data_IF_195934840105
#
_entry.id   IF_195934840105
#
_cell.length_a   1.000
_cell.length_b   1.000
_cell.length_c   1.000
_cell.angle_alpha   90.00
_cell.angle_beta   90.00
_cell.angle_gamma   90.00
#
_symmetry.space_group_name_H-M   'P 1'
#
loop_
_entity.id
_entity.type
_entity.pdbx_description
1 polymer ?
#
# COMPACT_ATOMS: atom_id res chain seq x y z
N UNK A 1 2.69 25.76 -22.56
CA UNK A 1 2.91 24.74 -21.67
C UNK A 1 3.25 25.22 -20.76
N UNK A 2 2.54 24.21 -19.76
CA UNK A 2 2.38 24.21 -18.19
C UNK A 2 3.02 23.13 -17.90
N UNK A 3 4.47 23.19 -16.80
CA UNK A 3 5.58 22.82 -16.26
C UNK A 3 5.20 21.59 -16.24
N UNK A 4 3.65 21.52 -15.28
CA UNK A 4 2.79 19.74 -15.22
C UNK A 4 3.08 18.75 -16.25
N UNK A 5 3.24 19.46 -17.63
CA UNK A 5 3.06 17.97 -18.90
C UNK A 5 4.51 17.39 -19.16
N UNK A 6 5.15 17.73 -18.06
CA UNK A 6 6.95 17.33 -18.23
C UNK A 6 6.75 15.70 -17.98
N UNK A 7 6.95 14.78 -18.07
CA UNK A 7 7.21 13.62 -17.69
C UNK A 7 8.45 13.31 -16.30
N UNK A 8 9.63 14.18 -16.87
CA UNK A 8 10.16 14.53 -15.66
C UNK A 8 10.14 15.82 -14.17
N UNK A 9 8.81 16.37 -14.32
CA UNK A 9 8.20 17.05 -13.38
C UNK A 9 8.10 15.98 -12.17
N UNK A 10 8.92 17.10 -10.68
CA UNK A 10 9.01 16.40 -9.86
C UNK A 10 8.40 17.78 -8.59
N UNK A 11 6.93 17.43 -8.56
CA UNK A 11 6.68 18.61 -7.11
C UNK A 11 7.71 18.54 -6.29
N UNK A 12 7.79 20.13 -5.85
CA UNK A 12 8.70 20.11 -4.78
C UNK A 12 7.96 20.81 -3.72
N UNK A 13 7.93 20.16 -2.58
CA UNK A 13 7.02 20.74 -0.95
C UNK A 13 8.04 21.17 0.04
N UNK A 14 7.99 22.44 0.54
CA UNK A 14 9.23 22.28 1.36
C UNK A 14 7.98 22.24 2.74
N UNK A 15 8.84 21.61 3.69
CA UNK A 15 7.94 20.76 4.89
C UNK A 15 8.91 21.80 5.92
N UNK A 16 7.85 22.52 7.02
CA UNK A 16 8.55 23.36 8.42
C UNK A 16 8.94 21.74 9.20
N UNK A 17 9.23 21.71 9.89
CA UNK A 17 9.99 20.83 11.02
C UNK A 17 10.19 21.31 11.92
N UNK A 18 9.36 20.69 13.21
CA UNK A 18 9.71 21.46 14.49
C UNK A 18 11.28 20.29 14.83
N UNK A 19 11.55 21.21 16.23
CA UNK A 19 13.41 20.99 16.62
C UNK A 19 13.69 19.60 16.39
N UNK A 20 14.61 19.05 16.39
CA UNK A 20 15.13 17.58 16.54
C UNK A 20 14.17 16.61 15.29
N UNK A 21 13.00 16.94 15.05
CA UNK A 21 12.22 16.14 13.72
C UNK A 21 13.28 15.69 12.75
N UNK A 22 14.01 16.59 12.04
CA UNK A 22 14.75 16.48 11.03
C UNK A 22 15.93 15.53 11.17
N UNK A 23 16.19 15.56 12.57
CA UNK A 23 17.46 14.71 12.67
C UNK A 23 17.22 13.26 13.22
N UNK A 24 15.78 13.58 13.51
CA UNK A 24 15.19 11.66 13.58
C UNK A 24 14.82 11.10 13.07
N UNK A 25 14.44 12.28 11.51
CA UNK A 25 13.97 11.63 10.14
C UNK A 25 15.36 11.17 9.46
N UNK A 26 16.43 11.62 9.50
CA UNK A 26 17.54 11.50 9.23
C UNK A 26 18.14 10.43 9.29
N UNK A 27 18.09 10.02 10.86
CA UNK A 27 18.75 8.93 11.35
C UNK A 27 18.07 7.67 11.28
N UNK A 28 16.61 7.53 11.08
CA UNK A 28 15.63 6.63 10.83
C UNK A 28 15.60 6.41 9.14
N UNK A 29 16.22 6.95 8.07
CA UNK A 29 16.27 7.00 6.89
C UNK A 29 17.85 6.61 6.65
N UNK A 30 18.67 6.64 7.18
CA UNK A 30 20.26 5.81 7.51
C UNK A 30 20.08 4.63 7.89
N UNK A 31 19.39 4.13 9.05
CA UNK A 31 19.12 3.23 9.38
C UNK A 31 18.73 1.93 8.51
N UNK A 32 17.54 2.43 7.81
CA UNK A 32 16.78 1.71 6.67
C UNK A 32 18.22 2.10 5.36
N UNK A 33 19.24 2.80 5.23
CA UNK A 33 20.08 2.75 3.84
C UNK A 33 19.39 3.67 2.75
N UNK A 34 18.41 4.23 2.97
CA UNK A 34 17.83 5.61 2.14
C UNK A 34 17.71 6.58 2.23
N UNK A 35 17.45 7.75 0.81
CA UNK A 35 17.78 9.10 0.99
C UNK A 35 16.65 9.38 2.65
N UNK A 36 16.75 10.60 2.83
CA UNK A 36 15.90 11.50 3.43
C UNK A 36 14.78 11.65 3.34
N UNK A 37 14.74 11.93 2.04
CA UNK A 37 13.35 11.68 0.71
C UNK A 37 12.81 11.25 0.73
N UNK A 38 13.31 9.87 0.30
CA UNK A 38 12.81 8.58 0.31
C UNK A 38 12.09 8.00 1.42
N UNK A 39 12.99 8.21 2.60
CA UNK A 39 12.17 7.55 3.58
C UNK A 39 10.64 8.72 4.31
N UNK A 40 10.59 10.23 3.64
CA UNK A 40 9.77 11.10 3.99
C UNK A 40 8.56 10.27 3.31
N UNK A 41 8.77 10.56 1.84
CA UNK A 41 7.89 9.82 0.98
C UNK A 41 7.35 8.28 1.32
N UNK A 42 8.32 7.35 2.22
CA UNK A 42 7.84 6.31 2.77
C UNK A 42 6.51 6.92 3.54
N UNK A 43 6.93 7.11 4.57
CA UNK A 43 6.14 7.55 5.93
C UNK A 43 5.03 7.97 5.42
N UNK A 44 5.14 8.81 4.58
CA UNK A 44 3.48 9.46 3.77
C UNK A 44 2.83 8.32 3.34
N UNK A 45 3.65 7.50 2.69
CA UNK A 45 2.90 6.44 1.96
C UNK A 45 2.21 5.36 2.90
N UNK A 46 2.69 5.26 3.82
CA UNK A 46 2.30 4.35 5.15
C UNK A 46 1.38 4.68 5.72
N UNK A 47 1.48 6.12 5.70
CA UNK A 47 0.31 6.56 6.71
C UNK A 47 -0.87 6.73 5.59
N UNK A 48 -1.12 7.01 4.51
CA UNK A 48 -2.01 6.93 4.02
C UNK A 48 -2.60 6.04 3.33
N UNK A 49 -1.96 4.86 3.16
CA UNK A 49 -2.41 3.50 3.11
C UNK A 49 -2.86 3.26 4.29
N UNK A 50 -2.63 3.28 5.45
CA UNK A 50 -3.13 3.11 7.04
C UNK A 50 -4.33 3.58 6.89
N UNK A 51 -4.61 4.58 6.95
CA UNK A 51 -5.70 5.62 6.79
C UNK A 51 -7.14 5.05 5.55
N UNK A 52 -6.41 4.46 4.24
CA UNK A 52 -7.17 3.83 3.34
C UNK A 52 -7.62 2.40 3.69
N UNK A 53 -6.82 1.61 4.31
CA UNK A 53 -7.00 0.26 4.84
C UNK A 53 -7.97 -0.15 6.05
N UNK A 54 -7.17 0.70 7.48
CA UNK A 54 -7.71 0.84 8.25
C UNK A 54 -9.19 1.79 8.30
N UNK A 55 -9.12 2.70 7.55
CA UNK A 55 -10.51 3.11 7.41
C UNK A 55 -11.42 3.03 7.11
N UNK A 56 -11.12 2.05 5.86
CA UNK A 56 -12.62 1.32 5.25
C UNK A 56 -13.01 0.05 6.58
N UNK A 57 -12.30 -0.53 7.35
CA UNK A 57 -11.86 -1.35 7.91
C UNK A 57 -12.76 -0.87 9.63
N UNK A 58 -12.20 0.32 9.76
CA UNK A 58 -12.65 0.92 11.21
C UNK A 58 -13.98 0.95 10.97
N UNK A 59 -14.38 1.54 10.04
CA UNK A 59 -15.71 2.56 9.56
C UNK A 59 -16.99 1.13 9.24
N UNK A 60 -16.45 0.30 8.91
CA UNK A 60 -17.58 -1.02 8.71
C UNK A 60 -18.51 -1.56 9.99
N UNK A 61 -19.26 -1.05 10.22
CA UNK A 61 -19.89 -1.79 11.46
C UNK A 61 -19.50 -3.06 11.38
N UNK A 62 -18.73 -3.52 12.39
CA UNK A 62 -18.80 -5.13 12.85
C UNK A 62 -19.77 -5.52 13.48
N UNK A 63 -20.63 -6.21 12.23
CA UNK A 63 -22.19 -6.99 12.64
C UNK A 63 -21.45 -7.89 14.43
N UNK A 64 -22.10 -7.44 15.29
CA UNK A 64 -21.60 -8.24 16.40
C UNK A 64 -22.69 -9.70 16.29
N UNK A 65 -21.87 -10.59 16.08
CA UNK A 65 -22.79 -11.75 15.89
C UNK A 65 -23.02 -12.02 17.88
N UNK A 66 -24.21 -12.74 17.94
CA UNK A 66 -24.88 -12.62 19.38
C UNK A 66 -23.92 -13.82 19.56
N UNK A 67 -23.20 -13.56 20.78
CA UNK A 67 -22.69 -14.91 21.63
C UNK A 67 -23.48 -15.93 21.60
N UNK A 68 -23.33 -17.29 21.62
CA UNK A 68 -24.03 -18.46 21.33
C UNK A 68 -22.87 -19.42 21.58
N UNK A 69 -23.31 -19.78 23.38
CA UNK A 69 -22.67 -20.45 23.64
C UNK A 69 -22.36 -22.19 23.51
N UNK A 70 -23.16 -22.51 23.07
CA UNK A 70 -23.51 -23.75 21.59
C UNK A 70 -22.10 -23.42 20.43
N UNK A 71 -21.85 -23.31 20.43
CA UNK A 71 -20.26 -22.73 19.45
C UNK A 71 -19.46 -21.96 20.06
N UNK A 72 -19.01 -22.28 21.13
CA UNK A 72 -17.74 -21.31 22.00
C UNK A 72 -16.63 -22.23 21.51
N UNK A 73 -15.47 -21.94 20.96
CA UNK A 73 -14.57 -22.42 20.26
C UNK A 73 -13.02 -22.55 21.70
N UNK A 74 -12.66 -23.10 22.80
CA UNK A 74 -11.96 -23.06 23.16
C UNK A 74 -10.53 -23.57 22.79
N UNK A 75 -9.57 -22.60 22.25
CA UNK A 75 -8.52 -22.75 21.79
C UNK A 75 -7.20 -22.02 23.39
N UNK A 76 -6.27 -22.89 23.04
CA UNK A 76 -5.24 -22.20 23.77
C UNK A 76 -4.74 -21.14 23.11
N UNK A 77 -4.14 -19.54 23.88
CA UNK A 77 -3.09 -18.92 23.86
C UNK A 77 -2.19 -19.23 22.40
N UNK A 78 -1.21 -20.20 22.30
CA UNK A 78 -0.44 -20.88 21.47
C UNK A 78 -1.26 -21.46 19.94
N UNK A 79 -2.14 -21.67 20.52
CA UNK A 79 -3.17 -22.51 18.92
C UNK A 79 -3.46 -20.69 18.14
N UNK A 80 -4.39 -20.04 19.11
CA UNK A 80 -4.89 -18.18 17.92
C UNK A 80 -3.19 -18.06 17.89
N UNK A 81 -2.60 -17.81 18.34
CA UNK A 81 -1.33 -17.30 17.63
C UNK A 81 -0.45 -17.99 16.16
N UNK A 82 -0.82 -19.39 16.51
CA UNK A 82 -0.24 -19.62 15.21
C UNK A 82 -1.63 -19.36 14.11
N UNK A 83 -2.85 -19.64 14.33
CA UNK A 83 -3.56 -19.20 14.02
C UNK A 83 -3.63 -17.84 12.84
N UNK A 84 -2.93 -17.01 13.85
CA UNK A 84 -3.21 -15.77 13.61
C UNK A 84 -2.10 -15.49 12.50
N UNK A 85 -0.57 -15.86 13.12
CA UNK A 85 0.45 -16.08 12.19
C UNK A 85 0.51 -16.32 10.78
N UNK A 86 -0.43 -17.76 10.59
CA UNK A 86 -0.87 -18.38 9.44
C UNK A 86 -1.98 -17.23 7.99
N UNK A 87 -2.82 -16.64 9.16
CA UNK A 87 -4.00 -15.64 8.30
C UNK A 87 -3.09 -14.71 8.30
N UNK A 88 -1.66 -14.48 8.63
CA UNK A 88 -1.31 -13.05 8.82
C UNK A 88 -0.15 -13.35 7.05
N UNK A 89 0.16 -14.42 7.59
CA UNK A 89 1.25 -15.18 6.51
C UNK A 89 0.56 -15.04 4.92
N UNK A 90 -0.80 -16.07 4.67
CA UNK A 90 -1.95 -15.81 3.40
C UNK A 90 -2.22 -14.18 2.91
N UNK A 91 -2.13 -13.45 4.11
CA UNK A 91 -2.69 -12.11 3.51
C UNK A 91 -1.47 -11.31 2.58
N UNK A 92 -0.06 -11.84 2.88
CA UNK A 92 1.03 -11.54 2.35
C UNK A 92 1.13 -12.18 1.31
N UNK A 93 1.03 -13.07 1.11
CA UNK A 93 1.35 -14.10 0.23
C UNK A 93 0.35 -13.47 -1.12
N UNK A 94 -1.46 -13.73 -0.60
CA UNK A 94 -2.42 -13.38 -2.01
C UNK A 94 -1.87 -11.54 -2.45
N UNK A 95 -1.44 -10.54 -1.39
CA UNK A 95 -1.12 -9.30 -1.24
C UNK A 95 -0.08 -9.34 -2.62
N UNK A 96 0.94 -10.10 -2.15
CA UNK A 96 2.45 -10.32 -2.84
C UNK A 96 2.21 -10.63 -4.84
N UNK A 97 1.30 -11.68 -4.41
CA UNK A 97 0.58 -12.75 -5.86
C UNK A 97 -0.20 -11.72 -6.87
N UNK A 98 -0.63 -10.58 -5.78
CA UNK A 98 -1.71 -9.75 -6.70
C UNK A 98 -0.76 -8.18 -7.52
N UNK A 99 0.40 -8.30 -6.82
CA UNK A 99 1.33 -7.13 -6.71
C UNK A 99 1.81 -7.58 -7.92
N UNK A 100 2.25 -8.56 -7.92
CA UNK A 100 3.38 -9.44 -8.72
C UNK A 100 2.26 -9.09 -10.07
N UNK A 101 1.02 -10.21 -10.89
CA UNK A 101 -0.08 -9.84 -11.27
C UNK A 101 -0.31 -8.50 -11.83
N UNK A 102 -0.70 -7.39 -10.99
CA UNK A 102 -0.70 -6.25 -11.41
C UNK A 102 -0.06 -5.42 -12.32
N UNK A 103 1.65 -5.60 -11.72
CA UNK A 103 2.85 -5.59 -12.45
C UNK A 103 2.98 -5.81 -13.80
N UNK A 104 3.30 -7.05 -13.48
CA UNK A 104 3.21 -7.74 -15.29
C UNK A 104 2.21 -7.71 -16.06
N UNK A 105 0.83 -7.08 -15.34
CA UNK A 105 -0.04 -6.98 -16.73
C UNK A 105 -0.05 -5.34 -17.00
N UNK A 106 0.97 -4.79 -16.07
CA UNK A 106 1.18 -3.23 -16.50
C UNK A 106 2.30 -3.11 -17.62
N UNK A 107 3.25 -3.90 -17.24
CA UNK A 107 4.52 -4.22 -18.27
C UNK A 107 4.39 -4.51 -19.42
N UNK A 108 3.17 -5.82 -19.67
CA UNK A 108 2.50 -6.27 -20.96
C UNK A 108 1.66 -5.37 -21.45
N UNK A 109 0.85 -4.54 -20.73
CA UNK A 109 -0.34 -3.30 -21.44
C UNK A 109 0.82 -2.63 -22.30
N UNK A 110 2.07 -1.99 -21.26
CA UNK A 110 3.17 -0.79 -22.08
C UNK A 110 3.52 -1.49 -22.99
N UNK A 111 4.45 -2.81 -23.04
CA UNK A 111 5.02 -2.99 -24.12
C UNK A 111 4.18 -3.25 -25.39
N UNK A 112 2.37 -3.82 -25.09
CA UNK A 112 1.23 -3.73 -26.40
C UNK A 112 1.14 -2.62 -26.86
N UNK A 113 1.15 -1.70 -25.93
CA UNK A 113 1.25 0.11 -26.08
C UNK A 113 2.47 0.58 -27.42
N UNK A 114 3.72 0.25 -27.31
CA UNK A 114 5.07 0.78 -27.25
C UNK A 114 4.69 -0.31 -28.98
N UNK A 115 4.65 -1.18 -29.15
CA UNK A 115 4.30 -2.02 -30.63
C UNK A 115 3.45 -1.77 -31.37
N UNK A 116 2.41 -1.01 -30.75
CA UNK A 116 1.09 -0.53 -31.08
C UNK A 116 0.04 -1.87 -31.79
N UNK A 117 0.00 -2.72 -30.96
CA UNK A 117 -0.31 -3.85 -31.07
C UNK A 117 -2.01 -4.04 -30.47
N UNK A 118 -2.40 -2.75 -30.40
CA UNK A 118 -3.99 -2.58 -29.20
C UNK A 118 -4.55 -1.74 -30.38
N UNK A 119 -5.83 -3.00 -31.40
CA UNK A 119 -6.46 -2.10 -32.04
C UNK A 119 -7.00 -0.77 -31.97
N UNK A 120 -6.54 0.18 -32.06
CA UNK A 120 -7.18 1.55 -31.95
C UNK A 120 -9.06 1.29 -32.24
N UNK A 121 -9.56 1.12 -31.32
CA UNK A 121 -11.24 1.12 -31.66
C UNK A 121 -11.63 2.19 -32.05
N UNK A 122 -12.96 2.46 -33.56
CA UNK A 122 -13.20 3.02 -34.13
C UNK A 122 -14.23 3.62 -33.16
N UNK A 123 -13.94 4.99 -32.67
CA UNK A 123 -15.48 5.59 -32.47
C UNK A 123 -16.49 5.25 -33.44
N UNK A 124 -17.36 4.44 -32.98
CA UNK A 124 -18.65 4.87 -33.47
C UNK A 124 -18.90 6.48 -33.20
N UNK A 125 -19.80 7.14 -34.08
CA UNK A 125 -20.34 8.47 -34.36
C UNK A 125 -21.28 8.61 -33.98
#
# INVERSE_FOLDING_TARGET
>A
MTEKEDPAFVERFTVRMPDGMRDAVAARAKAHGRSMNSEIVQILQDALIKDSIFGDIANEPIEQFPYDPDKEITITSSELNEFLKNAAKGIIEDASEQIAKDAAEAAIGGLLEIYELVPKGKKPT
#
